data_IF_076755959105
#
_entry.id   IF_076755959105
#
_cell.length_a   1.000
_cell.length_b   1.000
_cell.length_c   1.000
_cell.angle_alpha   90.00
_cell.angle_beta   90.00
_cell.angle_gamma   90.00
#
_symmetry.space_group_name_H-M   'P 1'
#
loop_
_entity.id
_entity.type
_entity.pdbx_description
1 polymer ?
#
# COMPACT_ATOMS: atom_id res chain seq x y z
N UNK A 1 15.24 -1.32 16.17
CA UNK A 1 14.69 -2.34 15.60
C UNK A 1 14.74 -2.51 14.05
N UNK A 2 15.17 -3.28 13.34
CA UNK A 2 14.68 -3.17 11.74
C UNK A 2 13.70 -3.84 11.47
N UNK A 3 12.75 -2.79 10.31
CA UNK A 3 11.47 -3.27 10.37
C UNK A 3 11.45 -4.50 8.97
N UNK A 4 11.87 -5.45 9.47
CA UNK A 4 11.80 -6.69 8.87
C UNK A 4 10.02 -7.22 8.77
N UNK A 5 10.09 -7.45 7.53
CA UNK A 5 8.80 -8.25 7.30
C UNK A 5 8.83 -9.52 6.88
N UNK A 6 7.65 -10.20 7.40
CA UNK A 6 8.48 -11.69 7.30
C UNK A 6 7.15 -12.45 6.02
N UNK A 7 5.52 -11.52 6.42
CA UNK A 7 5.20 -11.97 5.22
C UNK A 7 3.54 -11.10 5.18
N UNK A 8 2.83 -10.76 4.06
CA UNK A 8 1.93 -10.01 3.52
C UNK A 8 0.70 -11.22 3.89
N UNK A 9 -0.37 -10.65 3.89
CA UNK A 9 -2.08 -11.58 3.87
C UNK A 9 -2.50 -10.40 2.74
N UNK A 10 -3.46 -11.00 1.89
CA UNK A 10 -4.51 -10.19 1.27
C UNK A 10 -5.82 -10.59 1.70
N UNK A 11 -6.30 -9.31 2.31
CA UNK A 11 -7.56 -9.29 2.71
C UNK A 11 -7.95 -10.15 3.98
N UNK A 12 -7.20 -10.59 4.93
CA UNK A 12 -7.36 -11.92 6.11
C UNK A 12 -8.30 -11.81 6.71
N UNK A 13 -9.33 -12.60 6.81
CA UNK A 13 -10.32 -12.81 7.58
C UNK A 13 -10.32 -12.05 9.55
N UNK A 14 -8.64 -12.41 9.56
CA UNK A 14 -8.30 -12.44 11.07
C UNK A 14 -7.05 -11.56 10.69
N UNK A 15 -6.61 -10.50 10.98
CA UNK A 15 -5.02 -9.61 10.51
C UNK A 15 -4.80 -10.37 11.91
N UNK A 16 -2.95 -10.72 11.63
CA UNK A 16 -2.17 -10.77 12.59
C UNK A 16 -1.59 -9.44 13.75
N UNK A 17 -2.17 -7.96 12.72
CA UNK A 17 -1.13 -7.11 13.15
C UNK A 17 -2.83 -5.84 12.65
N UNK A 18 -2.75 -4.59 12.90
CA UNK A 18 -3.05 -3.84 12.74
C UNK A 18 -2.63 -2.68 11.93
N UNK A 19 -1.44 -3.39 10.93
CA UNK A 19 -0.75 -2.72 9.82
C UNK A 19 -1.41 -3.03 8.59
N UNK A 20 -1.67 -1.93 7.58
CA UNK A 20 -2.37 -2.35 6.31
C UNK A 20 -0.97 -1.95 5.36
N UNK A 21 -0.76 -2.68 4.26
CA UNK A 21 0.09 -2.03 3.02
C UNK A 21 -0.62 -0.91 2.10
N UNK A 22 -0.42 0.17 2.64
CA UNK A 22 -0.61 1.41 1.68
C UNK A 22 -0.59 1.41 0.44
N UNK A 23 -0.92 1.68 -1.20
CA UNK A 23 -1.22 1.68 -2.17
C UNK A 23 0.41 2.32 -2.83
N UNK A 24 1.13 2.53 -2.05
CA UNK A 24 2.75 2.91 -2.69
C UNK A 24 3.71 1.52 -2.41
N UNK A 25 4.20 1.64 -3.76
CA UNK A 25 5.43 0.31 -3.53
C UNK A 25 6.30 0.91 -4.79
N UNK A 26 7.43 0.40 -4.73
CA UNK A 26 9.00 0.96 -4.66
C UNK A 26 9.54 -0.13 -5.35
N UNK A 27 9.40 -0.87 -6.56
CA UNK A 27 10.49 -1.64 -6.96
C UNK A 27 11.52 -1.06 -8.08
N UNK A 28 12.70 -2.03 -7.97
CA UNK A 28 13.47 -2.14 -9.24
C UNK A 28 13.53 -3.21 -10.21
N UNK A 29 14.04 -2.73 -11.64
CA UNK A 29 13.88 -3.47 -12.65
C UNK A 29 13.50 -4.84 -12.99
N UNK A 30 13.91 -5.61 -11.87
CA UNK A 30 13.07 -7.16 -11.85
C UNK A 30 11.57 -7.20 -11.62
N UNK A 31 11.22 -6.32 -11.15
CA UNK A 31 9.96 -6.43 -11.27
C UNK A 31 9.00 -6.87 -12.29
N UNK A 32 9.61 -6.66 -13.66
CA UNK A 32 9.01 -7.21 -14.88
C UNK A 32 9.00 -8.69 -14.54
N UNK A 33 9.95 -9.23 -14.57
CA UNK A 33 10.81 -10.69 -13.92
C UNK A 33 9.39 -11.28 -13.02
N UNK A 34 9.09 -11.00 -12.02
CA UNK A 34 8.81 -11.25 -10.88
C UNK A 34 7.05 -11.22 -11.58
N UNK A 35 6.91 -10.10 -11.91
CA UNK A 35 5.12 -10.33 -12.17
C UNK A 35 5.25 -11.18 -13.74
N UNK A 36 5.96 -11.85 -14.71
CA UNK A 36 5.72 -13.07 -15.45
C UNK A 36 5.65 -14.43 -14.47
N UNK A 37 6.82 -14.21 -13.52
CA UNK A 37 6.92 -15.56 -12.49
C UNK A 37 5.54 -15.13 -11.79
N UNK A 38 4.86 -14.93 -11.20
CA UNK A 38 4.08 -14.71 -10.41
C UNK A 38 2.20 -14.89 -11.56
N UNK A 39 2.43 -14.51 -12.78
CA UNK A 39 1.20 -15.01 -13.42
C UNK A 39 1.45 -16.39 -13.53
N UNK A 40 2.46 -16.74 -14.34
CA UNK A 40 2.75 -18.19 -14.63
C UNK A 40 3.04 -19.38 -13.73
N UNK A 41 3.42 -19.36 -12.04
CA UNK A 41 3.64 -20.33 -11.13
C UNK A 41 2.53 -19.98 -10.12
N UNK A 42 1.90 -18.61 -9.92
CA UNK A 42 1.28 -18.33 -8.74
C UNK A 42 -0.49 -18.58 -9.68
N UNK A 43 -0.54 -17.29 -10.44
CA UNK A 43 -1.55 -17.67 -11.49
C UNK A 43 -2.80 -16.39 -10.52
N UNK A 44 -4.07 -16.91 -10.61
CA UNK A 44 -5.22 -15.67 -10.53
C UNK A 44 -5.40 -16.20 -8.70
N UNK A 45 -5.51 -15.60 -8.00
CA UNK A 45 -6.51 -15.59 -6.58
C UNK A 45 -7.64 -16.17 -6.77
N UNK A 46 -8.33 -16.72 -5.97
CA UNK A 46 -9.44 -17.17 -5.52
C UNK A 46 -10.98 -15.66 -6.06
N UNK A 47 -10.14 -14.79 -5.94
CA UNK A 47 -10.74 -13.33 -6.36
C UNK A 47 -10.79 -13.20 -7.92
N UNK A 48 -10.00 -14.10 -8.60
CA UNK A 48 -9.73 -14.00 -10.30
C UNK A 48 -8.74 -12.87 -9.89
N UNK A 49 -7.82 -12.49 -9.73
CA UNK A 49 -7.19 -11.13 -9.63
C UNK A 49 -5.65 -11.62 -9.58
N UNK A 50 -4.47 -10.94 -9.98
CA UNK A 50 -3.18 -11.65 -10.03
C UNK A 50 -3.10 -10.32 -8.95
N UNK A 51 -2.27 -10.83 -7.74
CA UNK A 51 -2.36 -9.59 -6.51
C UNK A 51 -1.08 -9.13 -6.07
N UNK A 52 -1.33 -7.99 -5.88
CA UNK A 52 0.33 -6.98 -5.56
C UNK A 52 1.02 -7.89 -4.06
N UNK A 53 -0.19 -8.46 -3.26
CA UNK A 53 0.22 -9.20 -2.30
C UNK A 53 1.44 -10.09 -2.79
N UNK A 54 1.13 -11.01 -3.58
CA UNK A 54 2.13 -12.23 -4.14
C UNK A 54 2.83 -11.74 -4.54
N UNK A 55 3.44 -10.51 -5.41
CA UNK A 55 4.73 -9.89 -5.83
C UNK A 55 5.35 -9.34 -4.51
N UNK A 56 4.71 -8.59 -3.98
CA UNK A 56 5.31 -8.42 -2.40
C UNK A 56 6.16 -9.40 -1.94
N UNK A 57 5.48 -10.56 -1.92
CA UNK A 57 6.13 -11.59 -0.54
C UNK A 57 6.90 -12.63 -1.72
N UNK A 58 6.83 -12.39 -3.07
CA UNK A 58 8.06 -12.89 -3.78
C UNK A 58 9.35 -12.38 -3.23
N UNK A 59 9.18 -10.96 -3.11
CA UNK A 59 10.47 -9.61 -3.26
C UNK A 59 10.57 -10.16 -1.20
N UNK A 60 10.08 -10.05 -0.80
CA UNK A 60 9.98 -10.16 0.83
C UNK A 60 10.91 -11.74 0.85
N UNK A 61 10.51 -12.44 0.48
CA UNK A 61 11.08 -13.82 0.70
C UNK A 61 12.75 -13.98 -0.58
N UNK A 62 12.84 -13.12 -1.75
CA UNK A 62 14.06 -13.33 -2.11
C UNK A 62 14.83 -12.11 -2.37
N UNK A 63 14.37 -11.19 -1.86
CA UNK A 63 15.37 -10.09 -2.07
C UNK A 63 15.59 -9.10 -0.58
N UNK A 64 15.76 -7.96 -0.52
CA UNK A 64 16.17 -7.40 0.73
C UNK A 64 15.34 -6.18 0.77
N UNK A 65 13.88 -6.68 0.87
CA UNK A 65 12.59 -5.62 1.37
C UNK A 65 12.42 -5.57 2.48
N UNK A 66 12.21 -3.55 2.52
CA UNK A 66 11.94 -2.76 3.37
C UNK A 66 10.44 -2.68 3.67
N UNK A 67 9.85 -2.28 4.67
CA UNK A 67 8.73 -1.39 4.76
C UNK A 67 9.37 -0.04 5.61
N UNK A 68 8.49 0.98 4.99
CA UNK A 68 8.69 2.36 5.81
C UNK A 68 7.50 2.55 6.20
N UNK A 69 7.05 2.36 7.73
CA UNK A 69 5.70 3.29 8.20
C UNK A 69 5.55 5.10 7.71
N UNK A 70 4.91 5.20 7.35
CA UNK A 70 4.27 6.61 7.15
C UNK A 70 2.99 7.31 7.98
N UNK A 71 3.83 8.25 8.24
CA UNK A 71 2.99 8.96 9.55
C UNK A 71 1.87 9.94 8.95
N UNK A 72 1.10 10.19 9.05
CA UNK A 72 0.11 11.00 9.19
C UNK A 72 -1.16 10.43 8.35
N UNK A 73 -2.03 11.24 7.53
CA UNK A 73 -3.17 11.19 7.42
C UNK A 73 -3.30 10.20 5.89
N UNK A 74 -3.51 8.79 6.45
CA UNK A 74 -3.69 8.00 4.90
C UNK A 74 -5.42 7.83 4.21
N UNK A 75 -5.74 7.80 3.33
CA UNK A 75 -7.09 7.20 3.27
C UNK A 75 -6.93 7.00 1.74
N UNK A 76 -8.23 5.88 1.62
CA UNK A 76 -9.04 5.71 -0.18
C UNK A 76 -9.69 6.26 -0.40
N UNK A 77 -10.20 6.57 -1.07
CA UNK A 77 -11.20 7.29 -1.50
C UNK A 77 -12.38 6.59 -2.48
N UNK A 78 -12.37 5.23 -1.95
CA UNK A 78 -13.01 4.02 -2.72
C UNK A 78 -14.75 3.90 -2.49
N UNK A 79 -15.35 4.76 -1.21
CA UNK A 79 -16.20 5.08 -1.47
C UNK A 79 -16.91 6.00 -1.14
N UNK A 80 -18.18 6.55 -1.35
CA UNK A 80 -18.59 7.66 -1.43
C UNK A 80 -18.48 9.06 0.22
N UNK A 81 -18.17 8.16 0.90
CA UNK A 81 -18.25 8.49 2.53
C UNK A 81 -16.74 8.92 2.81
N UNK A 82 -15.60 7.74 2.29
CA UNK A 82 -14.21 7.63 2.52
C UNK A 82 -13.39 9.18 1.30
N UNK A 83 -14.61 9.23 0.22
CA UNK A 83 -14.41 10.10 -0.51
C UNK A 83 -14.91 11.45 -0.22
N UNK A 84 -15.92 11.81 0.44
CA UNK A 84 -16.52 12.93 1.13
C UNK A 84 -15.37 13.36 2.38
N UNK A 85 -14.89 12.38 2.60
CA UNK A 85 -14.05 12.59 4.28
C UNK A 85 -12.75 13.10 3.41
N UNK A 86 -12.20 12.25 2.73
CA UNK A 86 -10.90 12.57 2.48
C UNK A 86 -11.08 14.24 1.91
N UNK A 87 -12.11 14.69 0.86
CA UNK A 87 -12.34 15.92 0.41
C UNK A 87 -12.42 17.47 1.92
N UNK A 88 -12.98 16.90 2.90
CA UNK A 88 -13.25 17.53 4.14
C UNK A 88 -11.53 17.79 4.51
N UNK A 89 -11.00 16.82 4.48
CA UNK A 89 -9.71 16.98 5.52
C UNK A 89 -8.75 17.25 4.48
N UNK A 90 -8.66 17.48 3.11
CA UNK A 90 -7.83 18.19 2.56
C UNK A 90 -8.02 19.54 2.41
N UNK A 91 -9.57 20.04 2.66
CA UNK A 91 -9.82 21.54 2.60
C UNK A 91 -10.00 21.69 3.60
N UNK A 92 -9.75 21.06 4.87
CA UNK A 92 -9.51 22.04 6.17
C UNK A 92 -7.62 22.41 6.33
N UNK A 93 -6.81 21.19 5.79
CA UNK A 93 -5.81 21.44 5.86
C UNK A 93 -5.26 23.00 4.98
N UNK A 94 -5.83 23.24 3.85
CA UNK A 94 -4.94 24.17 2.92
C UNK A 94 -6.08 25.30 3.43
N UNK A 95 -7.67 25.22 4.35
CA UNK A 95 -7.88 26.53 5.28
C UNK A 95 -7.15 26.87 6.10
N UNK A 96 -6.02 25.63 7.16
CA UNK A 96 -5.35 26.23 8.01
C UNK A 96 -3.78 26.74 7.68
N UNK A 97 -3.58 26.25 6.60
CA UNK A 97 -2.47 27.23 6.09
C UNK A 97 -2.18 28.32 6.17
N UNK A 98 -0.81 28.94 6.97
CA UNK A 98 -0.98 30.00 7.11
C UNK A 98 -0.52 31.43 5.81
N UNK A 99 -1.49 32.19 5.68
CA UNK A 99 -1.62 33.19 4.35
C UNK A 99 -0.31 33.59 3.84
N UNK A 100 0.28 32.61 3.01
CA UNK A 100 1.85 32.91 2.52
C UNK A 100 1.95 34.66 1.61
N UNK A 101 0.26 35.43 1.28
CA UNK A 101 0.38 36.41 0.62
C UNK A 101 0.11 37.48 1.26
N UNK A 102 -0.08 37.59 2.65
CA UNK A 102 -0.31 38.82 3.71
C UNK A 102 0.89 39.50 3.63
N UNK A 103 1.71 39.62 2.86
CA UNK A 103 1.99 41.13 3.42
C UNK A 103 1.54 42.22 4.82
#
# INVERSE_FOLDING_TARGET
KENIIENIVEKPQKPETNYAVTGLYLYDEKIFDVIEYVMEEIGYSDRGELEITDVNNYYIKNYNTKAIFVEGFWSDAGTFDTLMKSSQFVQLKEKNKPDQNRK
#
